data_IF_613733898762
#
_entry.id   IF_613733898762
#
_cell.length_a   1.000
_cell.length_b   1.000
_cell.length_c   1.000
_cell.angle_alpha   90.00
_cell.angle_beta   90.00
_cell.angle_gamma   90.00
#
_symmetry.space_group_name_H-M   'P 1'
#
loop_
_entity.id
_entity.type
_entity.pdbx_description
1 polymer ?
#
# COMPACT_ATOMS: atom_id res chain seq x y z
N UNK A 1 -8.94 24.30 9.66
CA UNK A 1 -9.39 23.01 9.42
C UNK A 1 -10.50 23.25 9.74
N UNK A 2 -11.48 23.38 8.49
CA UNK A 2 -13.12 23.01 8.41
C UNK A 2 -13.36 21.70 8.84
N UNK A 3 -14.38 21.14 9.17
CA UNK A 3 -15.35 19.99 9.24
C UNK A 3 -15.33 19.41 7.88
N UNK A 4 -15.59 20.15 7.25
CA UNK A 4 -15.57 19.04 5.53
C UNK A 4 -14.68 18.62 5.30
N UNK A 5 -13.20 19.69 5.67
CA UNK A 5 -11.83 19.59 5.06
C UNK A 5 -11.52 18.06 5.88
N UNK A 6 -11.51 18.30 7.16
CA UNK A 6 -11.63 16.96 8.19
C UNK A 6 -12.30 15.63 7.51
N UNK A 7 -13.77 15.68 7.00
CA UNK A 7 -14.54 14.87 6.52
C UNK A 7 -13.98 14.53 5.57
N UNK A 8 -13.56 15.17 4.20
CA UNK A 8 -12.72 15.25 3.20
C UNK A 8 -11.34 13.75 3.47
N UNK A 9 -10.40 14.69 4.07
CA UNK A 9 -8.76 13.46 4.94
C UNK A 9 -9.69 12.44 5.55
N UNK A 10 -10.29 12.60 6.21
CA UNK A 10 -10.76 11.07 6.97
C UNK A 10 -11.14 9.87 5.40
N UNK A 11 -12.15 10.26 4.56
CA UNK A 11 -12.21 9.57 3.27
C UNK A 11 -11.23 9.11 2.21
N UNK A 12 -10.07 10.17 2.40
CA UNK A 12 -9.13 10.40 1.73
C UNK A 12 -7.71 9.13 2.34
N UNK A 13 -8.13 8.98 3.28
CA UNK A 13 -7.25 7.86 4.69
C UNK A 13 -7.57 6.76 3.96
N UNK A 14 -9.03 6.71 4.28
CA UNK A 14 -9.62 5.12 4.10
C UNK A 14 -9.35 4.60 2.61
N UNK A 15 -9.51 5.33 1.59
CA UNK A 15 -9.24 4.89 0.13
C UNK A 15 -7.86 4.53 -0.06
N UNK A 16 -6.70 5.24 0.66
CA UNK A 16 -5.28 5.01 0.98
C UNK A 16 -5.23 3.70 1.64
N UNK A 17 -6.00 3.76 2.59
CA UNK A 17 -5.46 2.31 3.32
C UNK A 17 -5.75 1.00 2.64
N UNK A 18 -7.11 0.95 2.22
CA UNK A 18 -7.86 -0.03 1.47
C UNK A 18 -6.71 -0.26 -0.07
N UNK A 19 -6.28 0.78 -0.25
CA UNK A 19 -5.25 0.27 -1.82
C UNK A 19 -3.97 0.07 -1.53
N UNK A 20 -3.54 0.11 -0.01
CA UNK A 20 -2.25 -0.19 0.59
C UNK A 20 -2.61 -2.02 0.91
N UNK A 21 -3.59 -1.99 1.18
CA UNK A 21 -3.55 -3.61 1.97
C UNK A 21 -4.19 -4.41 0.15
N UNK A 22 -5.11 -3.93 -0.35
CA UNK A 22 -4.95 -4.18 -1.68
C UNK A 22 -3.40 -5.19 -2.61
N UNK A 23 -2.95 -3.71 -2.42
CA UNK A 23 -1.21 -4.21 -3.28
C UNK A 23 -0.84 -4.90 -2.24
N UNK A 24 -0.44 -4.78 -0.95
CA UNK A 24 -0.08 -5.83 0.00
C UNK A 24 -0.66 -7.26 -0.19
N UNK A 25 -2.04 -7.80 0.13
CA UNK A 25 -2.40 -8.75 -0.69
C UNK A 25 -1.97 -9.36 -1.67
N UNK A 26 -1.68 -8.45 -2.78
CA UNK A 26 -1.40 -8.62 -4.00
C UNK A 26 0.32 -9.45 -4.17
N UNK A 27 0.63 -8.33 -3.44
CA UNK A 27 2.30 -8.98 -3.22
C UNK A 27 2.91 -9.95 -2.39
N UNK A 28 1.66 -10.56 -1.51
CA UNK A 28 1.85 -11.48 -0.47
C UNK A 28 1.40 -12.86 -2.21
N UNK A 29 0.30 -12.58 -2.73
CA UNK A 29 -0.35 -13.80 -3.55
C UNK A 29 0.74 -14.20 -4.53
N UNK A 30 1.59 -13.23 -4.86
CA UNK A 30 2.57 -12.81 -6.23
C UNK A 30 3.74 -13.81 -5.31
N UNK A 31 4.45 -13.46 -4.25
CA UNK A 31 5.37 -14.20 -3.43
C UNK A 31 5.15 -15.35 -3.28
N UNK A 32 3.70 -15.69 -2.84
CA UNK A 32 3.44 -17.56 -2.84
C UNK A 32 3.76 -18.11 -3.61
N UNK A 33 3.04 -17.55 -4.85
CA UNK A 33 2.82 -18.36 -6.35
C UNK A 33 4.37 -18.65 -6.97
N UNK A 34 5.53 -17.37 -6.58
CA UNK A 34 6.81 -17.47 -7.30
C UNK A 34 7.57 -18.69 -6.22
N UNK A 35 6.91 -19.01 -4.55
CA UNK A 35 7.47 -20.41 -3.82
C UNK A 35 6.91 -21.51 -4.49
N UNK A 36 5.93 -21.47 -4.54
CA UNK A 36 5.58 -22.58 -5.28
C UNK A 36 5.90 -22.99 -6.53
N UNK A 37 6.05 -22.16 -7.79
CA UNK A 37 6.65 -22.43 -8.98
C UNK A 37 7.92 -22.09 -9.07
N UNK A 38 8.68 -21.71 -8.44
CA UNK A 38 10.08 -21.62 -8.06
C UNK A 38 11.15 -22.61 -6.57
N UNK A 39 10.35 -22.20 -5.78
CA UNK A 39 11.01 -22.71 -5.01
C UNK A 39 11.69 -21.60 -3.60
N UNK A 40 11.38 -20.46 -4.67
CA UNK A 40 12.54 -19.25 -3.83
C UNK A 40 11.38 -18.00 -4.44
N UNK A 41 11.75 -16.96 -3.90
CA UNK A 41 10.85 -15.42 -4.22
C UNK A 41 12.20 -14.92 -5.19
N UNK A 42 11.53 -14.15 -6.22
CA UNK A 42 12.59 -13.22 -6.87
C UNK A 42 11.92 -11.50 -6.52
N UNK A 43 13.27 -11.20 -5.89
CA UNK A 43 13.24 -9.49 -5.20
C UNK A 43 12.49 -8.37 -6.07
N UNK A 44 13.28 -8.99 -7.04
CA UNK A 44 13.09 -7.86 -8.56
C UNK A 44 11.93 -7.81 -9.05
N UNK A 45 10.90 -9.02 -8.92
CA UNK A 45 9.59 -8.94 -9.62
C UNK A 45 9.19 -8.31 -8.55
N UNK A 46 8.80 -8.65 -7.29
CA UNK A 46 8.20 -7.75 -5.95
C UNK A 46 8.11 -6.23 -5.95
N UNK A 47 9.81 -5.87 -6.28
CA UNK A 47 9.96 -4.55 -6.17
C UNK A 47 9.08 -3.28 -6.75
N UNK A 48 8.41 -3.46 -7.96
CA UNK A 48 7.86 -2.39 -8.16
C UNK A 48 6.42 -2.25 -7.06
N UNK A 49 5.87 -3.61 -6.64
CA UNK A 49 4.71 -3.60 -5.72
C UNK A 49 5.24 -3.13 -4.18
N UNK A 50 6.74 -3.66 -4.03
CA UNK A 50 7.18 -2.65 -2.47
C UNK A 50 7.04 -1.31 -2.47
N UNK A 51 7.54 -0.75 -3.75
CA UNK A 51 7.83 0.54 -3.79
C UNK A 51 6.58 1.09 -4.03
N UNK A 52 5.24 0.77 -4.81
CA UNK A 52 4.08 1.32 -5.13
C UNK A 52 3.37 1.39 -3.65
N UNK A 53 3.55 0.26 -2.81
CA UNK A 53 3.22 0.36 -1.50
C UNK A 53 3.64 1.29 -0.74
N UNK A 54 5.13 1.01 -0.17
CA UNK A 54 6.02 2.44 -0.01
C UNK A 54 5.45 3.94 -0.24
N UNK A 55 5.09 4.55 -1.57
CA UNK A 55 4.76 6.12 -1.93
C UNK A 55 3.15 5.97 -1.04
N UNK A 56 2.47 4.88 -1.62
CA UNK A 56 1.09 5.20 -0.59
C UNK A 56 1.10 5.30 0.58
N UNK A 57 1.79 4.63 1.42
CA UNK A 57 2.14 4.80 2.62
C UNK A 57 2.75 6.35 3.11
N UNK A 58 3.49 7.01 1.99
CA UNK A 58 3.93 8.62 2.36
C UNK A 58 2.95 9.27 2.18
N UNK A 59 1.96 8.67 0.90
CA UNK A 59 0.72 9.94 1.01
C UNK A 59 -0.44 9.57 1.93
N UNK A 60 -0.55 8.84 2.78
CA UNK A 60 -1.49 8.50 3.98
C UNK A 60 -0.93 8.97 5.11
N UNK A 61 0.68 8.71 5.39
CA UNK A 61 1.35 9.82 6.38
C UNK A 61 0.72 10.68 6.21
N UNK A 62 0.95 11.43 5.33
CA UNK A 62 0.82 12.87 4.74
C UNK A 62 -0.25 13.28 4.85
N UNK A 63 -1.63 12.47 4.62
CA UNK A 63 -3.58 12.98 4.69
C UNK A 63 -3.08 12.75 6.66
N UNK A 64 -2.23 11.88 7.41
CA UNK A 64 -2.92 11.93 8.86
C UNK A 64 -2.11 13.06 9.33
N UNK A 65 -1.34 13.84 8.86
CA UNK A 65 -0.82 14.75 9.46
C UNK A 65 1.00 14.08 10.07
N UNK A 66 1.35 12.97 10.01
CA UNK A 66 2.82 12.15 9.93
C UNK A 66 3.30 12.87 9.47
N UNK A 67 4.38 13.96 9.60
CA UNK A 67 5.30 14.16 9.16
C UNK A 67 6.51 14.18 9.95
#
# INVERSE_FOLDING_TARGET
MSIEERTRLAIIGEELEDEIMSKATALRDLADSMVEQTGAVDEKQLRPLIDEIGELKTQYRAVLGES
#
